data_IF_632515657562
#
_entry.id   IF_632515657562
#
_cell.length_a   1.000
_cell.length_b   1.000
_cell.length_c   1.000
_cell.angle_alpha   90.00
_cell.angle_beta   90.00
_cell.angle_gamma   90.00
#
_symmetry.space_group_name_H-M   'P 1'
#
loop_
_entity.id
_entity.type
_entity.pdbx_description
1 polymer ?
#
# COMPACT_ATOMS: atom_id res chain seq x y z
N UNK A 1 9.38 0.33 10.56
CA UNK A 1 8.01 0.62 9.36
C UNK A 1 6.98 1.32 10.09
N UNK A 2 6.63 2.61 9.67
CA UNK A 2 5.25 3.12 10.15
C UNK A 2 4.92 3.09 8.50
N UNK A 3 2.89 3.24 9.25
CA UNK A 3 2.29 2.74 8.42
C UNK A 3 1.26 4.02 8.16
N UNK A 4 1.99 4.68 6.82
CA UNK A 4 0.84 6.04 6.61
C UNK A 4 1.19 6.62 7.23
N UNK A 5 1.06 8.50 6.95
CA UNK A 5 1.36 9.36 7.65
C UNK A 5 -0.24 9.51 8.47
N UNK A 6 -1.23 9.43 7.83
CA UNK A 6 -2.69 9.87 7.92
C UNK A 6 -3.29 8.22 8.17
N UNK A 7 -4.14 8.43 9.11
CA UNK A 7 -5.11 7.27 9.71
C UNK A 7 -6.36 7.21 8.77
N UNK A 8 -6.85 8.17 8.74
CA UNK A 8 -8.44 8.02 8.15
C UNK A 8 -8.26 8.51 6.34
N UNK A 9 -8.29 7.20 6.05
CA UNK A 9 -7.40 7.34 4.89
C UNK A 9 -8.53 5.65 4.08
N UNK A 10 -9.24 5.40 3.12
CA UNK A 10 -10.14 4.31 2.86
C UNK A 10 -8.99 3.56 2.23
N UNK A 11 -9.03 1.70 2.46
CA UNK A 11 -8.29 1.08 2.04
C UNK A 11 -8.36 1.30 0.34
N UNK A 12 -9.62 0.96 -0.19
CA UNK A 12 -9.13 1.06 -1.16
C UNK A 12 -8.58 2.66 -2.35
N UNK A 13 -8.35 3.85 -1.74
CA UNK A 13 -8.03 5.13 -1.48
C UNK A 13 -6.46 5.15 -1.59
N UNK A 14 -5.92 4.14 -0.17
CA UNK A 14 -4.63 4.05 0.00
C UNK A 14 -3.59 3.13 -0.93
N UNK A 15 -3.82 1.75 -1.50
CA UNK A 15 -3.86 1.13 -2.60
C UNK A 15 -4.11 1.54 -3.92
N UNK A 16 -5.22 2.12 -4.07
CA UNK A 16 -5.39 3.02 -5.73
C UNK A 16 -4.40 3.77 -5.90
N UNK A 17 -3.63 5.20 -5.08
CA UNK A 17 -2.89 6.00 -5.21
C UNK A 17 -1.28 5.55 -4.89
N UNK A 18 -1.13 3.88 -4.68
CA UNK A 18 0.28 4.01 -4.73
C UNK A 18 0.82 4.26 -3.08
N UNK A 19 0.04 4.50 -1.89
CA UNK A 19 0.38 5.26 -0.78
C UNK A 19 1.83 3.89 -0.08
N UNK A 20 2.91 4.61 0.17
CA UNK A 20 3.57 3.62 0.69
C UNK A 20 4.19 4.00 1.79
N UNK A 21 4.96 2.89 2.68
CA UNK A 21 5.30 3.22 4.01
C UNK A 21 7.18 3.57 4.21
N UNK A 22 7.23 3.91 5.46
CA UNK A 22 8.88 3.67 5.46
C UNK A 22 9.59 2.51 5.67
N UNK A 23 10.51 2.36 5.02
CA UNK A 23 11.51 1.60 4.75
C UNK A 23 12.05 0.89 3.74
N UNK A 24 13.39 0.57 2.37
CA UNK A 24 13.60 0.64 1.81
C UNK A 24 12.88 -1.04 1.44
N UNK A 25 13.05 -1.99 2.05
CA UNK A 25 13.11 -3.48 1.90
C UNK A 25 11.02 -3.60 1.72
N UNK A 26 10.23 -2.75 2.07
CA UNK A 26 8.72 -2.70 1.79
C UNK A 26 8.55 -1.69 1.36
N UNK A 27 7.83 -2.80 0.18
CA UNK A 27 6.85 -2.45 -1.07
C UNK A 27 5.76 -1.53 -0.24
N UNK A 28 4.80 -0.54 -1.45
CA UNK A 28 4.16 0.01 -1.02
C UNK A 28 2.68 -0.76 -0.57
N UNK A 29 1.70 0.21 -0.09
CA UNK A 29 0.22 -0.72 1.41
C UNK A 29 0.24 -1.77 0.10
N UNK A 30 0.15 -1.74 -1.71
CA UNK A 30 -0.65 -2.42 -2.48
C UNK A 30 0.48 -3.54 -2.77
N UNK A 31 1.12 -3.79 -2.22
CA UNK A 31 1.74 -5.11 -2.16
C UNK A 31 1.88 -6.15 -0.97
N UNK A 32 0.64 -5.59 -0.26
CA UNK A 32 0.44 -6.12 0.75
C UNK A 32 -1.02 -6.97 0.73
N UNK A 33 -1.48 -6.26 -0.67
CA UNK A 33 -3.27 -7.12 -1.08
C UNK A 33 -2.98 -8.37 -1.49
N UNK A 34 -3.71 -9.22 -1.03
CA UNK A 34 -3.54 -10.88 -1.70
C UNK A 34 -5.11 -10.74 -2.57
N UNK A 35 -6.01 -10.43 -2.18
CA UNK A 35 -7.14 -10.29 -2.59
C UNK A 35 -8.12 -9.16 -2.81
N UNK A 36 -8.51 -8.74 -3.78
CA UNK A 36 -9.58 -7.94 -3.39
C UNK A 36 -10.97 -7.93 -4.61
N UNK A 37 -12.19 -7.69 -4.13
CA UNK A 37 -13.33 -7.74 -5.10
C UNK A 37 -13.36 -6.49 -5.38
N UNK A 38 -13.50 -5.70 -6.36
CA UNK A 38 -14.33 -4.95 -7.44
C UNK A 38 -15.50 -5.08 -8.17
N UNK A 39 -16.02 -3.78 -8.16
CA UNK A 39 -17.33 -3.48 -9.25
C UNK A 39 -16.47 -2.74 -10.72
N UNK A 40 -16.71 -3.26 -11.28
CA UNK A 40 -16.00 -2.44 -12.98
C UNK A 40 -17.12 -1.01 -13.96
N UNK A 41 -16.85 -0.12 -14.32
CA UNK A 41 -17.86 0.31 -15.06
C UNK A 41 -19.24 -0.48 -15.90
N UNK A 42 -18.87 -1.94 -15.91
CA UNK A 42 -20.57 -2.42 -16.37
C UNK A 42 -21.45 -2.91 -15.54
N UNK A 43 -20.84 -2.73 -13.92
CA UNK A 43 -21.38 -3.28 -12.84
C UNK A 43 -21.32 -4.37 -12.51
N UNK A 44 -20.66 -4.99 -13.29
CA UNK A 44 -19.95 -6.60 -13.05
C UNK A 44 -19.25 -6.52 -11.72
N UNK A 45 -19.44 -7.37 -10.41
CA UNK A 45 -18.65 -7.28 -9.72
C UNK A 45 -17.46 -8.97 -10.07
N UNK A 46 -16.24 -8.35 -10.13
CA UNK A 46 -15.16 -9.28 -10.08
C UNK A 46 -14.07 -9.69 -8.93
N UNK A 47 -14.20 -11.05 -8.12
CA UNK A 47 -12.78 -11.05 -7.63
C UNK A 47 -11.66 -11.68 -8.31
N UNK A 48 -10.50 -11.06 -7.57
CA UNK A 48 -9.12 -10.73 -8.53
C UNK A 48 -8.26 -11.46 -7.04
N UNK A 49 -7.11 -12.02 -7.38
CA UNK A 49 -6.09 -12.54 -6.55
C UNK A 49 -4.93 -13.19 -7.66
N UNK A 50 -3.72 -13.22 -7.46
CA UNK A 50 -3.15 -14.26 -8.44
C UNK A 50 -3.12 -15.17 -9.12
N UNK A 51 -4.37 -16.01 -8.59
CA UNK A 51 -4.80 -17.01 -9.26
C UNK A 51 -6.15 -17.16 -10.05
N UNK A 52 -6.90 -15.68 -9.71
CA UNK A 52 -8.21 -15.62 -10.08
C UNK A 52 -8.37 -14.25 -10.50
N UNK A 53 -8.18 -13.74 -12.22
CA UNK A 53 -8.41 -12.58 -12.42
C UNK A 53 -6.84 -11.86 -12.35
N UNK A 54 -6.12 -12.70 -12.46
CA UNK A 54 -4.17 -11.81 -12.05
C UNK A 54 -3.79 -10.59 -12.84
N UNK A 55 -4.43 -10.38 -14.17
CA UNK A 55 -3.99 -9.01 -14.56
C UNK A 55 -4.66 -8.14 -13.89
N UNK A 56 -6.39 -8.35 -13.76
CA UNK A 56 -7.31 -7.63 -13.25
C UNK A 56 -6.20 -7.11 -11.87
N UNK A 57 -6.58 -7.82 -10.87
CA UNK A 57 -5.51 -8.26 -9.63
C UNK A 57 -4.21 -6.81 -9.39
N UNK A 58 -3.39 -7.44 -10.72
CA UNK A 58 -2.10 -6.06 -10.77
C UNK A 58 -2.32 -4.99 -11.06
N UNK A 59 -3.63 -4.86 -11.97
CA UNK A 59 -4.09 -3.60 -12.10
C UNK A 59 -4.80 -2.61 -11.04
N UNK A 60 -5.87 -3.62 -10.62
CA UNK A 60 -6.68 -3.04 -9.34
C UNK A 60 -5.80 -2.37 -8.45
N UNK A 61 -4.61 -3.64 -8.21
CA UNK A 61 -3.60 -2.77 -6.98
C UNK A 61 -3.29 -1.39 -6.97
N UNK A 62 -3.62 -0.72 -7.82
CA UNK A 62 -2.89 0.75 -8.37
C UNK A 62 -3.73 1.12 -9.29
N UNK A 63 -4.74 1.84 -9.41
CA UNK A 63 -6.09 1.84 -10.20
C UNK A 63 -6.15 3.06 -10.29
N UNK A 64 -5.88 4.28 -9.54
CA UNK A 64 -6.36 5.81 -9.28
C UNK A 64 -7.75 5.83 -9.84
N UNK A 65 -8.74 4.81 -9.12
CA UNK A 65 -10.22 5.43 -9.13
C UNK A 65 -10.52 4.68 -11.00
N UNK A 66 -9.55 4.54 -11.87
CA UNK A 66 -10.13 4.21 -13.54
C UNK A 66 -10.73 2.85 -13.87
N UNK A 67 -10.43 2.14 -12.90
CA UNK A 67 -10.82 0.46 -13.17
C UNK A 67 -12.11 0.36 -12.72
N UNK A 68 -12.34 0.72 -11.94
CA UNK A 68 -13.94 0.98 -10.80
C UNK A 68 -13.85 0.87 -9.75
N UNK A 69 -14.89 0.14 -8.77
CA UNK A 69 -14.80 0.61 -7.47
C UNK A 69 -14.03 -0.53 -6.77
N UNK A 70 -13.36 -0.23 -5.50
CA UNK A 70 -12.80 -1.29 -4.84
C UNK A 70 -14.03 -1.62 -3.65
N UNK A 71 -14.83 -2.84 -3.57
CA UNK A 71 -15.41 -3.69 -2.33
C UNK A 71 -14.88 -3.98 -1.07
N UNK A 72 -14.08 -4.88 -1.65
CA UNK A 72 -13.37 -5.07 -0.67
C UNK A 72 -11.56 -5.91 -0.75
N UNK A 73 -11.09 -5.78 0.69
CA UNK A 73 -9.53 -5.82 0.59
C UNK A 73 -9.36 -6.77 1.58
N UNK A 74 -8.48 -7.72 1.13
CA UNK A 74 -8.13 -8.99 2.33
C UNK A 74 -6.66 -8.36 2.28
N UNK A 75 -5.56 -8.10 3.32
CA UNK A 75 -4.33 -8.20 3.97
C UNK A 75 -3.69 -9.05 4.15
N UNK A 76 -2.16 -9.40 3.93
CA UNK A 76 -1.38 -10.11 4.31
C UNK A 76 -1.21 -9.06 5.84
N UNK A 77 -1.74 -9.29 6.98
CA UNK A 77 -0.98 -9.15 8.20
C UNK A 77 -0.02 -10.08 8.68
N UNK A 78 1.38 -9.39 9.26
CA UNK A 78 2.00 -10.39 10.02
C UNK A 78 1.80 -9.86 11.55
N UNK A 79 2.27 -10.80 12.49
CA UNK A 79 1.70 -10.83 13.88
C UNK A 79 2.17 -9.40 14.50
N UNK A 80 1.23 -8.97 15.66
CA UNK A 80 1.57 -7.45 16.52
C UNK A 80 2.92 -7.47 16.61
N UNK A 81 3.90 -6.30 16.80
CA UNK A 81 5.12 -5.84 16.97
C UNK A 81 5.03 -4.55 17.71
N UNK A 82 5.82 -4.04 18.56
CA UNK A 82 6.21 -2.74 18.72
C UNK A 82 6.79 -2.10 18.10
N UNK A 83 6.92 -0.62 17.78
CA UNK A 83 6.96 -0.01 16.74
C UNK A 83 8.07 1.50 17.73
N UNK A 84 9.40 1.66 17.79
CA UNK A 84 9.74 3.34 18.53
C UNK A 84 10.01 3.96 17.47
N UNK A 85 9.90 5.38 17.56
CA UNK A 85 9.52 6.30 17.05
C UNK A 85 11.01 7.23 17.70
N UNK A 86 11.67 7.77 16.92
CA UNK A 86 13.26 8.68 17.59
C UNK A 86 13.19 9.90 16.48
N UNK A 87 12.73 10.48 16.95
CA UNK A 87 12.66 12.16 16.04
C UNK A 87 13.87 13.20 17.00
N UNK A 88 14.83 13.78 15.67
CA UNK A 88 16.25 14.38 16.38
C UNK A 88 16.14 15.75 14.94
N UNK A 89 16.65 16.98 15.43
CA UNK A 89 16.98 17.67 14.58
C UNK A 89 18.23 17.55 14.29
N UNK A 90 18.68 17.47 12.16
CA UNK A 90 20.23 17.37 12.05
C UNK A 90 19.98 18.52 10.68
N UNK A 91 21.25 18.66 10.07
CA UNK A 91 21.81 19.95 9.30
C UNK A 91 21.51 18.79 8.31
N UNK A 92 21.08 19.06 6.70
CA UNK A 92 21.68 18.53 5.16
C UNK A 92 23.01 18.32 5.06
N UNK A 93 23.73 18.24 5.18
CA UNK A 93 24.89 17.79 5.25
C UNK A 93 24.90 16.36 6.43
N UNK A 94 24.70 16.27 7.69
CA UNK A 94 24.81 15.39 8.46
C UNK A 94 23.61 13.83 8.24
N UNK A 95 22.33 14.74 7.55
CA UNK A 95 21.22 13.73 7.22
C UNK A 95 21.95 12.88 5.79
N UNK A 96 22.81 13.35 5.01
CA UNK A 96 23.39 13.20 3.90
C UNK A 96 24.31 12.05 4.40
N UNK A 97 25.14 12.43 5.12
CA UNK A 97 26.27 11.27 5.60
C UNK A 97 25.84 10.52 6.30
N UNK A 98 24.42 9.94 6.93
CA UNK A 98 23.58 9.20 7.05
C UNK A 98 23.32 8.46 6.49
N UNK A 99 22.19 8.47 4.99
CA UNK A 99 21.98 8.19 3.90
C UNK A 99 22.89 7.49 3.36
N UNK A 100 23.82 7.79 3.21
CA UNK A 100 25.11 7.22 2.35
C UNK A 100 26.16 6.44 3.30
N UNK A 101 25.26 5.42 4.61
CA UNK A 101 26.70 4.59 5.05
C UNK A 101 25.61 2.91 4.88
N UNK A 102 24.39 3.63 4.63
CA UNK A 102 23.48 2.21 3.64
C UNK A 102 23.64 1.57 2.50
#
# INVERSE_FOLDING_TARGET
CSIGAVSEVAAGGVIGTGTHNTGITHGILATQVVALTMMSASGEILDCSESVNADIFQAARLHLGSLGVILTVTLQCKAAFHLQEIQLPSTLPEVSDILSQD
#
